data_IF_533170100130
#
_entry.id   IF_533170100130
#
_cell.length_a   1.000
_cell.length_b   1.000
_cell.length_c   1.000
_cell.angle_alpha   90.00
_cell.angle_beta   90.00
_cell.angle_gamma   90.00
#
_symmetry.space_group_name_H-M   'P 1'
#
loop_
_entity.id
_entity.type
_entity.pdbx_description
1 polymer ?
#
# COMPACT_ATOMS: atom_id res chain seq x y z
N UNK A 1 29.99 11.03 -26.16
CA UNK A 1 29.08 11.33 -26.08
C UNK A 1 29.29 11.99 -24.72
N UNK A 2 29.09 13.61 -24.93
CA UNK A 2 29.18 14.58 -23.65
C UNK A 2 27.83 14.26 -22.73
N UNK A 3 28.59 13.59 -21.76
CA UNK A 3 26.93 12.86 -20.53
C UNK A 3 26.28 15.01 -20.11
N UNK A 4 25.15 14.91 -20.66
CA UNK A 4 24.20 16.27 -19.88
C UNK A 4 24.32 15.93 -18.59
N UNK A 5 24.67 16.78 -17.82
CA UNK A 5 24.91 17.35 -16.47
C UNK A 5 23.33 17.72 -15.79
N UNK A 6 22.86 16.59 -15.29
CA UNK A 6 21.75 17.03 -14.56
C UNK A 6 21.96 18.37 -13.78
N UNK A 7 20.81 18.90 -13.72
CA UNK A 7 20.53 20.36 -12.95
C UNK A 7 20.30 19.33 -11.11
N UNK A 8 20.46 20.26 -10.11
CA UNK A 8 20.37 19.47 -9.12
C UNK A 8 18.93 19.28 -8.65
N UNK A 9 17.85 20.13 -9.04
CA UNK A 9 16.64 19.62 -8.61
C UNK A 9 16.25 19.05 -9.33
N UNK A 10 16.79 18.23 -11.18
CA UNK A 10 16.13 17.57 -11.77
C UNK A 10 16.59 16.09 -11.46
N UNK A 11 17.84 16.09 -10.62
CA UNK A 11 18.21 14.86 -10.26
C UNK A 11 17.30 13.96 -9.86
N UNK A 12 15.87 13.67 -8.61
CA UNK A 12 15.05 13.08 -8.30
C UNK A 12 13.88 12.89 -9.86
N UNK A 13 13.98 13.49 -10.35
CA UNK A 13 13.16 13.41 -11.93
C UNK A 13 13.83 12.09 -13.00
N UNK A 14 14.95 12.42 -12.94
CA UNK A 14 16.33 11.98 -13.65
C UNK A 14 16.70 10.18 -13.09
N UNK A 15 16.41 10.05 -11.43
CA UNK A 15 17.09 9.44 -10.89
C UNK A 15 15.61 8.50 -10.79
N UNK A 16 14.46 8.64 -10.76
CA UNK A 16 13.50 7.90 -10.98
C UNK A 16 13.45 6.34 -11.13
N UNK A 17 13.36 5.29 -10.80
CA UNK A 17 13.06 4.23 -11.27
C UNK A 17 11.67 3.62 -10.84
N UNK A 18 11.19 3.37 -11.89
CA UNK A 18 9.72 2.94 -11.93
C UNK A 18 10.51 1.27 -11.11
N UNK A 19 9.74 0.31 -10.17
CA UNK A 19 9.36 -0.36 -10.07
C UNK A 19 8.86 -1.79 -10.95
N UNK A 20 9.80 -2.00 -11.36
CA UNK A 20 8.69 -3.21 -12.26
C UNK A 20 8.20 -4.09 -11.88
N UNK A 21 6.81 -4.40 -12.44
CA UNK A 21 5.73 -4.93 -12.14
C UNK A 21 5.65 -6.05 -11.66
N UNK A 22 6.33 -6.99 -11.89
CA UNK A 22 6.49 -8.20 -11.13
C UNK A 22 7.14 -8.34 -9.70
N UNK A 23 8.18 -7.36 -9.53
CA UNK A 23 8.80 -7.02 -8.20
C UNK A 23 7.66 -6.49 -7.56
N UNK A 24 6.75 -5.68 -8.15
CA UNK A 24 5.70 -4.85 -7.05
C UNK A 24 4.83 -5.76 -7.09
N UNK A 25 4.51 -7.07 -7.48
CA UNK A 25 3.34 -8.14 -7.20
C UNK A 25 4.11 -8.96 -5.96
N UNK A 26 5.23 -9.49 -6.46
CA UNK A 26 6.18 -9.77 -5.49
C UNK A 26 5.87 -9.64 -3.99
N UNK A 27 6.07 -7.98 -4.02
CA UNK A 27 5.99 -7.42 -2.32
C UNK A 27 4.45 -7.44 -2.22
N UNK A 28 3.56 -6.97 -2.94
CA UNK A 28 2.26 -7.21 -2.61
C UNK A 28 1.88 -8.45 -1.65
N UNK A 29 2.18 -9.50 -2.54
CA UNK A 29 1.74 -10.62 -2.02
C UNK A 29 2.54 -11.30 -1.03
N UNK A 30 3.87 -11.24 -0.74
CA UNK A 30 4.84 -11.55 0.36
C UNK A 30 4.37 -10.88 1.19
N UNK A 31 3.53 -10.09 1.43
CA UNK A 31 3.32 -8.73 2.86
C UNK A 31 2.11 -9.14 2.83
N UNK A 32 1.38 -8.39 1.97
CA UNK A 32 -0.63 -8.37 2.83
C UNK A 32 -0.83 -9.96 2.42
N UNK A 33 -0.32 -9.99 0.98
CA UNK A 33 -1.11 -11.44 0.50
C UNK A 33 -0.44 -12.94 2.07
N UNK A 34 0.56 -12.75 2.21
CA UNK A 34 1.05 -13.48 3.24
C UNK A 34 0.34 -13.23 4.64
N UNK A 35 -0.16 -12.24 5.28
CA UNK A 35 -0.06 -11.88 6.41
C UNK A 35 -2.04 -12.79 6.14
N UNK A 36 -2.68 -12.21 5.60
CA UNK A 36 -3.66 -12.90 5.01
C UNK A 36 -3.77 -14.71 5.22
N UNK A 37 -3.07 -14.97 3.63
CA UNK A 37 -3.07 -16.16 4.08
C UNK A 37 -2.53 -17.49 5.28
N UNK A 38 -1.35 -16.50 6.41
CA UNK A 38 -1.18 -16.80 7.43
C UNK A 38 -2.30 -17.55 8.66
N UNK A 39 -3.60 -16.64 8.19
CA UNK A 39 -4.93 -16.41 8.88
C UNK A 39 -5.91 -17.39 8.37
N UNK A 40 -5.72 -17.01 7.23
CA UNK A 40 -6.47 -17.71 6.01
C UNK A 40 -5.91 -18.91 5.37
N UNK A 41 -5.19 -20.18 5.93
CA UNK A 41 -4.62 -21.01 4.79
C UNK A 41 -5.36 -21.36 3.53
N UNK A 42 -6.75 -21.99 3.57
CA UNK A 42 -7.52 -22.35 2.75
C UNK A 42 -8.12 -21.28 1.97
N UNK A 43 -7.63 -20.20 1.92
CA UNK A 43 -8.41 -18.77 1.06
C UNK A 43 -7.57 -19.11 -0.30
N UNK A 44 -8.93 -18.90 -1.14
CA UNK A 44 -9.16 -18.94 -2.83
C UNK A 44 -7.98 -18.17 -3.57
N UNK A 45 -7.51 -17.02 -2.75
CA UNK A 45 -6.94 -15.81 -3.19
C UNK A 45 -5.20 -16.78 -3.31
N UNK A 46 -5.06 -17.43 -2.97
CA UNK A 46 -3.15 -18.52 -3.08
C UNK A 46 -3.43 -18.69 -4.38
N UNK A 47 -4.25 -18.85 -5.21
CA UNK A 47 -3.90 -19.19 -6.90
C UNK A 47 -3.95 -18.00 -7.36
N UNK A 48 -4.37 -17.04 -6.76
CA UNK A 48 -3.59 -15.88 -7.74
C UNK A 48 -2.96 -15.11 -7.35
N UNK A 49 -2.24 -15.62 -6.63
CA UNK A 49 -0.67 -15.13 -6.42
C UNK A 49 -0.10 -15.79 -6.94
N UNK A 50 0.91 -15.75 -8.12
CA UNK A 50 1.90 -15.82 -8.75
C UNK A 50 3.14 -15.96 -8.34
N UNK A 51 3.77 -14.79 -7.53
CA UNK A 51 4.75 -14.58 -6.70
C UNK A 51 5.14 -14.85 -5.39
N UNK A 52 3.75 -15.36 -5.13
CA UNK A 52 3.65 -16.06 -3.60
C UNK A 52 4.72 -16.94 -3.15
N UNK A 53 5.84 -16.90 -1.99
CA UNK A 53 7.08 -17.97 -1.87
C UNK A 53 5.99 -18.58 -0.47
N UNK A 54 5.93 -19.66 -0.34
CA UNK A 54 5.49 -20.61 0.35
C UNK A 54 6.48 -20.66 1.63
N UNK A 55 6.11 -20.43 2.63
CA UNK A 55 7.36 -20.56 3.79
C UNK A 55 7.81 -21.98 3.90
N UNK A 56 8.87 -21.52 4.14
CA UNK A 56 9.63 -22.87 4.18
C UNK A 56 9.33 -23.61 5.32
N UNK A 57 9.45 -24.92 5.48
CA UNK A 57 9.12 -25.54 7.32
C UNK A 57 9.41 -25.15 7.98
N UNK A 58 8.92 -24.89 9.23
CA UNK A 58 9.24 -24.55 10.66
C UNK A 58 9.81 -25.72 11.68
N UNK A 59 10.82 -25.77 12.41
CA UNK A 59 10.63 -26.29 13.42
C UNK A 59 9.10 -26.35 14.16
N UNK A 60 9.31 -27.18 15.30
CA UNK A 60 7.76 -27.04 15.64
C UNK A 60 7.73 -25.95 17.09
N UNK A 61 8.92 -25.93 17.96
CA UNK A 61 8.87 -24.50 18.30
C UNK A 61 8.93 -23.32 17.74
N UNK A 62 8.96 -23.11 16.74
CA UNK A 62 9.15 -21.70 16.07
C UNK A 62 7.23 -21.40 15.25
N UNK A 63 6.89 -22.80 14.53
CA UNK A 63 5.49 -23.25 14.79
C UNK A 63 4.37 -22.78 15.66
N UNK A 64 4.93 -22.85 17.43
CA UNK A 64 4.41 -22.74 18.16
C UNK A 64 4.24 -20.87 18.39
N UNK A 65 5.47 -20.42 17.83
CA UNK A 65 5.23 -19.28 18.09
C UNK A 65 4.38 -18.42 17.19
N UNK A 66 4.34 -18.76 15.85
CA UNK A 66 3.77 -18.22 15.03
C UNK A 66 2.69 -18.17 15.33
N UNK A 67 2.26 -19.54 15.69
CA UNK A 67 0.95 -19.62 16.04
C UNK A 67 0.05 -18.48 17.29
N UNK A 68 1.03 -18.34 17.95
CA UNK A 68 0.49 -17.20 19.11
C UNK A 68 0.84 -16.01 18.63
N UNK A 69 1.14 -15.46 17.56
CA UNK A 69 1.45 -14.43 17.34
C UNK A 69 0.47 -13.91 15.74
N UNK A 70 -0.20 -15.07 15.29
CA UNK A 70 -1.19 -15.27 14.42
C UNK A 70 -2.58 -14.76 14.11
N UNK A 71 -2.81 -14.15 14.33
CA UNK A 71 -4.39 -13.59 14.90
C UNK A 71 -5.60 -15.07 14.41
N UNK A 72 -6.42 -15.21 14.88
CA UNK A 72 -7.39 -16.09 14.86
C UNK A 72 -8.33 -16.13 13.54
N UNK A 73 -8.39 -14.67 13.33
CA UNK A 73 -9.56 -13.72 12.44
C UNK A 73 -8.73 -12.78 12.46
N UNK A 74 -9.37 -11.90 10.98
CA UNK A 74 -8.73 -10.74 10.24
C UNK A 74 -10.08 -9.86 9.76
N UNK A 75 -9.89 -8.61 10.42
CA UNK A 75 -11.21 -8.33 9.89
C UNK A 75 -10.21 -7.21 8.52
N UNK A 76 -10.72 -7.34 7.19
CA UNK A 76 -10.13 -6.27 5.87
C UNK A 76 -9.71 -4.42 6.67
N UNK A 77 -10.87 -4.50 7.09
CA UNK A 77 -11.28 -2.93 7.42
C UNK A 77 -10.13 -2.49 8.32
N UNK A 78 -9.33 -3.39 9.15
CA UNK A 78 -8.17 -3.01 10.34
C UNK A 78 -6.94 -3.19 9.62
N UNK A 79 -6.86 -4.23 8.19
CA UNK A 79 -5.67 -4.36 7.38
C UNK A 79 -5.17 -3.41 7.18
N UNK A 80 -3.59 -2.88 7.13
CA UNK A 80 -3.42 -1.58 7.00
C UNK A 80 -2.22 -1.55 6.03
N UNK A 81 -1.78 -1.31 4.82
CA UNK A 81 -0.54 -0.98 4.06
C UNK A 81 0.18 0.42 3.79
N UNK A 82 1.28 0.79 4.46
CA UNK A 82 2.08 1.88 4.11
C UNK A 82 3.09 1.83 3.42
N UNK A 83 3.16 2.23 2.77
CA UNK A 83 4.57 2.53 1.40
C UNK A 83 5.05 4.09 1.56
N UNK A 84 5.92 3.70 2.60
CA UNK A 84 7.07 5.00 3.20
C UNK A 84 7.79 5.99 2.00
N UNK A 85 7.83 5.33 1.05
CA UNK A 85 8.42 6.29 -0.69
C UNK A 85 7.48 5.54 -1.27
N UNK A 86 6.09 6.10 -1.73
CA UNK A 86 5.44 5.35 -2.51
C UNK A 86 5.67 5.82 -4.09
N UNK A 87 6.00 6.95 -4.38
CA UNK A 87 6.66 7.56 -6.05
C UNK A 87 5.52 7.19 -6.31
N UNK A 88 4.76 7.18 -7.70
CA UNK A 88 3.55 7.07 -8.33
C UNK A 88 3.01 6.04 -7.49
N UNK A 89 3.10 5.08 -6.60
CA UNK A 89 2.04 4.91 -6.13
C UNK A 89 1.57 3.50 -7.04
N UNK A 90 2.93 2.69 -7.66
CA UNK A 90 2.91 1.26 -8.22
C UNK A 90 2.41 0.28 -7.14
N UNK A 91 3.00 0.09 -6.09
CA UNK A 91 2.69 -0.90 -5.47
C UNK A 91 1.07 -0.15 -4.27
N UNK A 92 0.99 0.45 -4.42
CA UNK A 92 -0.39 0.88 -3.33
C UNK A 92 -1.37 0.69 -4.53
N UNK A 93 -1.01 0.87 -5.77
CA UNK A 93 -1.99 0.51 -6.88
C UNK A 93 -2.22 -1.19 -7.13
N UNK A 94 -1.30 -1.87 -6.82
CA UNK A 94 -1.17 -3.47 -6.69
C UNK A 94 -1.90 -3.97 -5.49
N UNK A 95 -1.50 -3.24 -4.72
CA UNK A 95 -2.04 -3.67 -3.05
C UNK A 95 -4.26 -3.55 -3.48
N UNK A 96 -4.48 -2.51 -4.02
CA UNK A 96 -5.67 -1.77 -3.98
C UNK A 96 -6.41 -3.43 -4.48
N UNK A 97 -5.79 -4.10 -5.69
CA UNK A 97 -6.16 -5.40 -6.26
C UNK A 97 -6.16 -6.59 -5.48
N UNK A 98 -5.58 -6.58 -4.45
CA UNK A 98 -5.33 -7.73 -3.50
C UNK A 98 -6.17 -6.84 -2.39
N UNK A 99 -6.30 -6.02 -1.87
CA UNK A 99 -7.62 -5.98 -0.93
C UNK A 99 -9.05 -6.14 -1.32
N UNK A 100 -9.31 -5.12 -2.58
CA UNK A 100 -10.66 -5.58 -3.04
C UNK A 100 -10.88 -7.40 -3.52
N UNK A 101 -9.69 -8.09 -3.54
CA UNK A 101 -10.18 -9.42 -3.62
C UNK A 101 -10.12 -9.96 -1.99
N UNK A 102 -9.61 -9.72 -1.39
CA UNK A 102 -10.29 -9.94 -0.22
C UNK A 102 -11.33 -9.37 0.86
N UNK A 103 -11.48 -8.48 0.44
CA UNK A 103 -12.90 -7.85 0.65
C UNK A 103 -14.20 -8.67 0.06
N UNK A 104 -13.86 -9.08 -1.59
CA UNK A 104 -15.22 -10.45 -1.91
C UNK A 104 -14.95 -11.38 -1.66
N UNK A 105 -13.93 -12.30 -0.91
CA UNK A 105 -14.11 -13.00 -0.11
C UNK A 105 -14.41 -13.00 1.10
N UNK A 106 -14.64 -12.13 1.44
CA UNK A 106 -15.35 -11.91 2.78
C UNK A 106 -16.80 -11.41 2.51
N UNK A 107 -17.19 -11.57 1.47
CA UNK A 107 -18.53 -11.05 1.02
C UNK A 107 -18.88 -9.78 0.96
N UNK A 108 -18.01 -8.81 1.36
CA UNK A 108 -18.60 -7.22 1.58
C UNK A 108 -19.07 -7.06 -0.17
N UNK A 109 -19.70 -5.74 -0.19
CA UNK A 109 -20.83 -5.29 -1.63
C UNK A 109 -19.70 -4.63 -2.17
N UNK A 110 -19.46 -4.89 -3.92
CA UNK A 110 -18.45 -4.48 -4.32
C UNK A 110 -18.20 -3.04 -4.35
N UNK A 111 -19.90 -2.40 -4.83
CA UNK A 111 -19.59 -0.99 -4.56
C UNK A 111 -19.27 0.03 -3.27
N UNK A 112 -19.30 -0.64 -1.92
CA UNK A 112 -18.17 -0.50 -0.63
C UNK A 112 -17.06 -0.82 -0.68
N UNK A 113 -16.47 -1.17 -1.50
CA UNK A 113 -14.80 -1.88 -1.29
C UNK A 113 -14.34 -1.07 -1.54
N UNK A 114 -14.31 -0.07 -3.10
CA UNK A 114 -13.39 0.94 -3.38
C UNK A 114 -13.07 1.86 -2.25
N UNK A 115 -14.21 2.42 -1.65
CA UNK A 115 -14.30 3.38 -0.29
C UNK A 115 -13.30 3.29 0.88
N UNK A 116 -14.16 2.09 0.91
CA UNK A 116 -12.78 1.20 2.56
C UNK A 116 -11.54 0.65 1.96
N UNK A 117 -11.44 1.02 0.74
CA UNK A 117 -10.00 0.82 0.58
C UNK A 117 -9.49 2.13 0.47
N UNK A 118 -9.74 3.05 0.09
CA UNK A 118 -8.75 3.92 0.15
C UNK A 118 -8.94 4.83 1.22
N UNK A 119 -9.46 4.74 2.10
CA UNK A 119 -10.45 5.36 3.67
C UNK A 119 -9.22 4.33 4.86
N UNK A 120 -9.08 3.52 4.86
CA UNK A 120 -8.46 2.65 5.95
C UNK A 120 -7.44 1.76 5.61
N UNK A 121 -7.25 1.55 3.97
CA UNK A 121 -6.24 0.44 4.11
C UNK A 121 -4.65 0.70 3.80
N UNK A 122 -5.08 1.46 2.61
CA UNK A 122 -3.96 2.32 1.70
C UNK A 122 -3.12 3.41 2.48
N UNK A 123 -1.86 3.80 2.67
CA UNK A 123 -1.49 4.97 3.28
C UNK A 123 -0.04 4.91 2.23
N UNK A 124 -0.03 6.16 2.27
CA UNK A 124 1.45 6.62 1.40
C UNK A 124 1.95 7.91 2.28
N UNK A 125 3.31 7.78 1.72
CA UNK A 125 4.47 8.62 1.85
C UNK A 125 4.97 9.32 0.95
N UNK A 126 5.39 10.66 0.38
CA UNK A 126 6.38 10.82 -0.26
C UNK A 126 7.41 11.78 -0.52
N UNK A 127 8.41 11.98 -0.55
CA UNK A 127 8.85 13.47 -0.62
C UNK A 127 8.84 14.24 -1.50
N UNK A 128 8.15 14.27 -2.76
CA UNK A 128 8.24 14.71 -4.02
C UNK A 128 6.37 14.75 -4.01
N UNK A 129 6.00 16.32 -4.04
CA UNK A 129 4.64 16.46 -4.06
C UNK A 129 4.11 16.19 -5.22
N UNK A 130 4.83 15.90 -6.58
CA UNK A 130 4.29 15.43 -7.55
C UNK A 130 4.29 14.41 -7.88
N UNK A 131 5.22 13.61 -7.38
CA UNK A 131 4.36 11.90 -6.89
C UNK A 131 3.76 11.89 -6.33
N UNK A 132 3.35 12.61 -5.20
CA UNK A 132 2.33 12.02 -4.13
C UNK A 132 1.70 12.12 -4.86
N UNK A 133 0.88 13.39 -5.67
CA UNK A 133 -0.45 13.67 -6.58
C UNK A 133 -0.66 12.77 -7.53
N UNK A 134 0.84 12.39 -8.08
CA UNK A 134 0.06 11.38 -9.04
C UNK A 134 -0.28 10.04 -8.34
N UNK A 135 0.35 9.17 -7.35
CA UNK A 135 -0.45 8.09 -6.36
C UNK A 135 -1.59 8.46 -5.89
N UNK A 136 -2.31 9.35 -5.67
CA UNK A 136 -2.98 10.07 -5.16
C UNK A 136 -4.20 9.13 -6.37
N UNK A 137 -3.81 10.61 -7.50
CA UNK A 137 -4.50 10.23 -8.54
C UNK A 137 -4.32 8.75 -9.48
N UNK A 138 -3.93 8.32 -9.14
CA UNK A 138 -3.78 6.66 -9.81
C UNK A 138 -4.56 5.76 -8.85
N UNK A 139 -4.77 6.14 -7.57
CA UNK A 139 -5.86 5.32 -6.58
C UNK A 139 -7.28 5.57 -7.26
N UNK A 140 -7.30 7.03 -7.05
CA UNK A 140 -8.65 7.49 -7.29
C UNK A 140 -9.41 7.33 -8.66
N UNK A 141 -8.33 6.65 -9.59
CA UNK A 141 -8.61 6.32 -10.99
C UNK A 141 -9.10 4.95 -11.01
N UNK A 142 -8.33 4.02 -10.13
CA UNK A 142 -8.50 2.66 -10.03
C UNK A 142 -9.58 2.53 -9.35
N UNK A 143 -9.97 3.26 -8.05
CA UNK A 143 -11.42 3.03 -7.35
C UNK A 143 -12.25 3.61 -8.50
N UNK A 144 -12.40 4.39 -9.08
CA UNK A 144 -13.18 4.76 -10.63
C UNK A 144 -13.86 3.99 -11.27
N UNK A 145 -13.17 3.12 -11.58
CA UNK A 145 -12.80 2.09 -12.62
C UNK A 145 -13.57 0.83 -12.16
N UNK A 146 -13.64 0.82 -10.59
CA UNK A 146 -15.04 -0.13 -10.02
C UNK A 146 -15.91 0.43 -9.34
N UNK A 147 -15.50 1.82 -8.79
CA UNK A 147 -17.17 3.01 -8.66
C UNK A 147 -17.39 4.01 -9.47
N UNK A 148 -18.21 4.04 -10.22
CA UNK A 148 -18.48 5.26 -11.07
C UNK A 148 -18.95 6.47 -10.45
N UNK A 149 -19.45 6.44 -9.12
CA UNK A 149 -19.83 7.54 -8.13
C UNK A 149 -19.13 7.99 -7.10
N UNK A 150 -17.26 7.48 -7.64
CA UNK A 150 -16.56 7.68 -6.12
C UNK A 150 -16.16 9.41 -6.43
N UNK A 151 -15.99 10.20 -6.87
CA UNK A 151 -15.71 11.34 -7.13
C UNK A 151 -17.11 11.97 -6.22
N UNK A 152 -18.36 11.58 -6.29
CA UNK A 152 -19.26 12.39 -5.38
C UNK A 152 -19.08 12.02 -3.90
N UNK A 153 -18.15 10.94 -3.60
CA UNK A 153 -17.84 11.05 -2.20
C UNK A 153 -16.99 11.80 -1.65
N UNK A 154 -17.06 11.87 -0.15
CA UNK A 154 -15.57 12.96 0.16
C UNK A 154 -14.43 11.67 0.14
N UNK A 155 -14.07 10.70 -0.58
CA UNK A 155 -13.28 9.92 -0.40
C UNK A 155 -11.64 10.48 -0.73
N UNK A 156 -10.81 10.30 -0.15
CA UNK A 156 -9.40 11.02 -0.49
C UNK A 156 -8.55 9.73 -0.16
N UNK A 157 -7.43 9.89 -0.94
CA UNK A 157 -6.28 8.12 -0.64
C UNK A 157 -5.46 8.89 0.65
N UNK A 158 -4.85 8.17 1.21
CA UNK A 158 -4.26 8.77 2.94
C UNK A 158 -2.76 8.72 1.98
N UNK A 159 -2.40 9.75 0.94
CA UNK A 159 -1.65 9.91 0.58
C UNK A 159 -0.89 11.45 1.30
N UNK A 160 -0.05 11.46 1.52
CA UNK A 160 0.59 12.27 2.39
C UNK A 160 2.32 12.92 1.76
N UNK A 161 2.54 14.08 1.32
CA UNK A 161 3.40 14.64 0.99
C UNK A 161 4.31 14.97 1.97
N UNK A 162 5.68 15.06 2.78
CA UNK A 162 6.84 15.88 3.43
C UNK A 162 6.70 16.94 2.70
N UNK A 163 6.56 17.96 3.85
CA UNK A 163 6.90 19.11 3.96
C UNK A 163 8.15 19.85 4.48
N UNK A 164 8.93 20.59 3.71
CA UNK A 164 10.45 21.01 4.53
C UNK A 164 9.88 21.14 6.10
N UNK A 165 10.97 20.63 6.59
CA UNK A 165 10.45 21.48 8.35
C UNK A 165 11.62 22.73 8.73
N UNK A 166 11.86 23.30 7.85
CA UNK A 166 12.65 24.74 7.97
C UNK A 166 11.46 25.91 8.26
N UNK A 167 11.90 26.60 9.38
CA UNK A 167 10.96 27.35 10.53
C UNK A 167 10.21 26.70 11.09
N UNK A 168 10.31 25.17 11.52
CA UNK A 168 9.92 25.11 12.98
C UNK A 168 10.49 24.22 13.57
N UNK A 169 10.31 25.08 15.25
CA UNK A 169 11.54 25.57 16.23
C UNK A 169 11.34 24.19 16.96
N UNK A 170 11.83 23.72 18.13
CA UNK A 170 11.79 22.86 19.05
C UNK A 170 10.63 22.87 20.19
N UNK A 171 10.38 24.36 20.16
CA UNK A 171 9.02 24.53 20.89
C UNK A 171 7.77 24.19 20.49
N UNK A 172 8.11 24.82 19.21
CA UNK A 172 6.38 24.29 18.30
C UNK A 172 6.12 22.91 18.44
N UNK A 173 7.20 22.19 18.62
CA UNK A 173 6.79 20.84 18.32
C UNK A 173 6.46 19.91 19.76
N UNK A 174 6.98 20.64 20.62
CA UNK A 174 6.48 20.79 22.06
C UNK A 174 5.00 21.07 22.37
N UNK A 175 4.69 21.67 21.57
CA UNK A 175 2.97 21.42 21.85
C UNK A 175 2.14 21.20 21.34
N UNK A 176 2.78 19.85 19.73
CA UNK A 176 1.80 18.68 19.81
C UNK A 176 2.27 17.63 20.53
N UNK A 177 2.97 17.58 21.51
CA UNK A 177 3.36 16.29 22.43
C UNK A 177 2.23 15.91 23.13
N UNK A 178 1.32 15.12 22.56
CA UNK A 178 0.37 14.72 23.55
C UNK A 178 0.53 13.88 24.78
#
# INVERSE_FOLDING_TARGET
MIGKVVASEDIPAATQLFTPNWIVRYLVQNTLGRQWLATYPQSALRQQMEYYIEPAEQTPEIQEQLKAITPTSLNPEELTLLDPACGSGHILVEAYDLFKAIYQERGYRAKDIPLLILQKNLFGLEIDDRAAQLAAFALMMKARADDRRIFDSEAKPNILAFQDSQGINAADIQQFSF
#
